data_IF_663380395568
#
_entry.id   IF_663380395568
#
_cell.length_a   1.000
_cell.length_b   1.000
_cell.length_c   1.000
_cell.angle_alpha   90.00
_cell.angle_beta   90.00
_cell.angle_gamma   90.00
#
_symmetry.space_group_name_H-M   'P 1'
#
loop_
_entity.id
_entity.type
_entity.pdbx_description
1 polymer ?
#
# COMPACT_ATOMS: atom_id res chain seq x y z
N UNK A 1 12.18 1.69 27.44
CA UNK A 1 11.23 1.77 26.24
C UNK A 1 11.43 2.41 25.11
N UNK A 2 11.25 1.24 23.82
CA UNK A 2 11.41 1.69 22.84
C UNK A 2 9.91 2.82 22.25
N UNK A 3 10.39 4.35 22.61
CA UNK A 3 9.18 5.40 21.61
C UNK A 3 8.04 4.85 20.36
N UNK A 4 9.46 4.65 19.42
CA UNK A 4 8.79 4.01 18.08
C UNK A 4 7.65 3.16 18.70
N UNK A 5 7.99 2.32 19.14
CA UNK A 5 7.40 1.10 19.41
C UNK A 5 5.81 1.46 20.37
N UNK A 6 5.88 2.34 21.31
CA UNK A 6 4.85 3.19 22.35
C UNK A 6 4.11 4.14 21.26
N UNK A 7 3.90 4.48 20.00
CA UNK A 7 3.25 5.28 18.77
C UNK A 7 2.19 4.16 18.97
N UNK A 8 0.85 5.11 18.98
CA UNK A 8 -0.47 4.83 18.89
C UNK A 8 -0.53 5.33 17.47
N UNK A 9 -0.74 4.05 16.13
CA UNK A 9 -0.85 4.76 15.07
C UNK A 9 -2.04 3.88 14.02
N UNK A 10 -2.97 3.68 15.71
CA UNK A 10 -4.54 2.73 14.84
C UNK A 10 -5.19 4.40 14.29
N UNK A 11 -5.54 4.83 14.53
CA UNK A 11 -5.83 6.33 13.97
C UNK A 11 -5.63 6.73 12.36
N UNK A 12 -4.19 6.49 11.91
CA UNK A 12 -3.95 6.61 10.57
C UNK A 12 -4.52 5.04 9.83
N UNK A 13 -4.19 4.25 10.02
CA UNK A 13 -4.78 2.64 9.80
C UNK A 13 -6.49 3.15 9.72
N UNK A 14 -7.03 2.59 10.49
CA UNK A 14 -8.79 3.39 10.21
C UNK A 14 -8.45 4.57 9.30
N UNK A 15 -8.17 5.54 8.87
CA UNK A 15 -7.82 6.71 8.28
C UNK A 15 -7.84 6.15 7.03
N UNK A 16 -6.33 5.19 6.49
CA UNK A 16 -6.02 4.66 5.46
C UNK A 16 -7.46 3.62 4.88
N UNK A 17 -8.16 2.64 5.61
CA UNK A 17 -8.89 1.82 5.19
C UNK A 17 -10.10 2.40 5.25
N UNK A 18 -10.19 3.68 5.44
CA UNK A 18 -11.47 4.08 4.69
C UNK A 18 -11.68 4.20 3.42
N UNK A 19 -12.59 3.39 2.95
CA UNK A 19 -12.79 3.94 1.58
C UNK A 19 -13.14 4.75 0.49
N UNK A 20 -13.94 6.07 1.22
CA UNK A 20 -14.17 6.80 0.10
C UNK A 20 -12.93 7.94 0.38
N UNK A 21 -12.12 7.85 1.50
CA UNK A 21 -11.69 9.28 2.07
C UNK A 21 -10.15 8.92 2.23
N UNK A 22 -9.63 7.31 2.41
CA UNK A 22 -8.54 7.37 2.27
C UNK A 22 -8.42 6.62 1.18
N UNK A 23 -7.05 5.08 1.63
CA UNK A 23 -6.87 4.83 0.47
C UNK A 23 -7.49 3.17 0.24
N UNK A 24 -8.67 2.60 1.00
CA UNK A 24 -9.60 1.59 0.77
C UNK A 24 -8.76 0.52 1.33
N UNK A 25 -7.80 0.65 2.48
CA UNK A 25 -7.12 -1.01 2.34
C UNK A 25 -7.18 -1.70 3.39
N UNK A 26 -6.91 -2.90 3.14
CA UNK A 26 -7.69 -4.15 4.44
C UNK A 26 -6.61 -4.00 5.74
N UNK A 27 -7.50 -4.79 6.64
CA UNK A 27 -6.60 -4.81 7.78
C UNK A 27 -5.16 -5.41 8.00
N UNK A 28 -4.77 -6.16 6.89
CA UNK A 28 -3.50 -6.98 7.08
C UNK A 28 -3.06 -5.63 6.21
N UNK A 29 -3.22 -5.33 5.36
CA UNK A 29 -2.21 -4.45 4.50
C UNK A 29 -1.66 -3.06 5.18
N UNK A 30 -2.72 -2.55 6.20
CA UNK A 30 -2.34 -1.86 6.91
C UNK A 30 -1.29 -2.11 8.11
N UNK A 31 -1.79 -3.25 8.74
CA UNK A 31 -0.56 -3.97 9.47
C UNK A 31 0.58 -4.19 9.12
N UNK A 32 0.76 -4.58 7.51
CA UNK A 32 1.75 -5.19 7.21
C UNK A 32 2.64 -3.39 7.07
N UNK A 33 1.76 -2.46 6.76
CA UNK A 33 2.63 -1.00 6.35
C UNK A 33 2.83 -0.73 7.85
N UNK A 34 2.02 -0.74 8.32
CA UNK A 34 2.43 -0.59 9.80
C UNK A 34 4.23 -0.50 10.55
N UNK A 35 4.00 -1.66 10.45
CA UNK A 35 5.70 -2.95 10.88
C UNK A 35 6.54 -2.03 10.06
N UNK A 36 6.84 -1.71 8.71
CA UNK A 36 7.43 -1.26 7.78
C UNK A 36 7.71 0.28 8.09
N UNK A 37 6.55 1.01 8.49
CA UNK A 37 6.62 2.27 8.57
C UNK A 37 7.70 2.36 9.99
N UNK A 38 7.24 1.51 11.24
CA UNK A 38 7.90 1.46 12.60
C UNK A 38 9.44 1.44 11.81
N UNK A 39 9.69 0.34 11.00
CA UNK A 39 11.25 0.14 10.47
C UNK A 39 11.74 1.34 10.17
N UNK A 40 11.05 2.01 9.36
CA UNK A 40 11.62 3.69 8.64
C UNK A 40 11.79 4.64 9.69
N UNK A 41 10.72 4.83 10.47
CA UNK A 41 11.39 5.66 12.06
C UNK A 41 12.20 5.16 12.88
N UNK A 42 12.36 4.12 13.01
CA UNK A 42 14.14 3.53 13.27
C UNK A 42 15.40 4.34 12.87
N UNK A 43 15.23 4.14 11.14
CA UNK A 43 16.19 4.12 10.34
C UNK A 43 16.26 6.00 10.45
N UNK A 44 15.34 6.49 10.80
CA UNK A 44 15.18 7.98 10.77
C UNK A 44 16.15 8.58 11.81
N UNK A 45 15.33 7.75 13.00
CA UNK A 45 16.14 8.33 14.19
C UNK A 45 17.90 7.82 14.49
N UNK A 46 18.11 6.33 13.76
CA UNK A 46 19.26 5.80 14.02
C UNK A 46 20.55 7.06 12.72
N UNK A 47 20.13 7.31 11.75
CA UNK A 47 20.99 7.89 10.52
C UNK A 47 20.39 9.11 10.32
N UNK A 48 20.00 10.21 11.55
CA UNK A 48 19.31 11.35 10.63
C UNK A 48 20.05 12.27 9.96
N UNK A 49 21.42 12.19 9.96
CA UNK A 49 22.05 12.97 8.04
C UNK A 49 22.07 12.25 7.05
N UNK A 50 21.20 10.93 7.28
CA UNK A 50 21.04 10.28 5.80
C UNK A 50 19.76 11.08 4.88
N UNK A 51 20.04 11.25 3.40
CA UNK A 51 19.19 11.51 2.70
C UNK A 51 18.52 9.62 2.40
N UNK A 52 17.26 9.56 2.87
CA UNK A 52 16.77 8.54 2.30
C UNK A 52 15.23 9.24 1.69
N UNK A 53 14.52 7.92 0.71
CA UNK A 53 12.98 7.81 0.66
C UNK A 53 12.66 5.93 1.00
N UNK A 54 11.53 5.92 1.38
CA UNK A 54 10.35 4.93 1.39
C UNK A 54 10.50 4.59 0.24
N UNK A 55 10.04 3.48 0.49
CA UNK A 55 8.81 2.96 -0.44
C UNK A 55 7.37 3.50 -0.29
N UNK A 56 6.73 3.52 -1.51
CA UNK A 56 5.54 4.20 -1.98
C UNK A 56 4.20 3.47 -0.66
N UNK A 57 4.52 2.56 -0.40
CA UNK A 57 3.25 2.43 0.76
C UNK A 57 3.87 2.89 2.00
N UNK A 58 4.89 3.20 2.50
CA UNK A 58 5.07 3.32 3.81
C UNK A 58 5.20 4.93 4.15
N UNK A 59 5.38 5.69 2.43
CA UNK A 59 5.63 7.21 2.06
C UNK A 59 4.32 7.58 2.58
N UNK A 60 3.19 6.62 1.78
CA UNK A 60 1.84 7.15 2.01
C UNK A 60 1.21 6.93 3.32
N UNK A 61 1.42 5.78 3.86
CA UNK A 61 1.28 5.98 5.20
C UNK A 61 1.70 6.81 6.11
N UNK A 62 3.03 8.01 6.02
CA UNK A 62 3.52 8.23 6.42
C UNK A 62 2.79 9.97 6.00
N UNK A 63 2.33 10.10 4.92
CA UNK A 63 1.65 11.03 4.93
C UNK A 63 0.57 11.09 5.84
N UNK A 64 -0.32 9.98 5.13
CA UNK A 64 -1.47 10.02 6.41
C UNK A 64 -1.39 10.38 7.92
N UNK A 65 0.20 10.13 8.29
CA UNK A 65 0.43 10.42 9.82
C UNK A 65 0.81 11.97 9.77
N UNK A 66 1.46 12.23 9.03
CA UNK A 66 1.57 14.31 8.87
C UNK A 66 -0.15 14.69 8.74
N UNK A 67 -1.03 14.27 8.17
CA UNK A 67 -2.45 15.01 8.18
C UNK A 67 -2.97 14.90 9.54
N UNK A 68 -2.33 14.52 10.29
CA UNK A 68 -2.98 14.40 11.76
C UNK A 68 -1.94 15.22 12.64
N UNK A 69 -1.75 16.91 12.04
CA UNK A 69 -0.89 17.60 12.20
C UNK A 69 -0.60 17.83 13.80
N UNK A 70 -1.24 17.46 14.82
CA UNK A 70 -1.14 17.37 16.30
C UNK A 70 -0.43 16.09 16.64
N UNK A 71 -1.20 14.89 16.15
CA UNK A 71 -0.70 13.66 16.82
C UNK A 71 1.06 13.97 16.06
N UNK A 72 1.22 13.88 14.58
CA UNK A 72 2.27 14.01 14.28
C UNK A 72 3.26 14.89 14.87
N UNK A 73 3.38 16.02 15.15
CA UNK A 73 4.34 16.85 16.22
C UNK A 73 4.51 16.29 17.44
N UNK A 74 3.60 15.55 18.22
CA UNK A 74 3.86 15.15 19.17
C UNK A 74 4.71 13.78 19.33
N UNK A 75 4.13 12.93 18.45
CA UNK A 75 4.89 11.72 18.53
C UNK A 75 6.24 12.29 17.54
N UNK A 76 6.65 12.97 17.16
CA UNK A 76 8.24 13.30 16.28
C UNK A 76 8.63 13.82 17.75
N UNK A 77 8.30 14.97 18.43
CA UNK A 77 8.78 15.20 19.86
C UNK A 77 9.08 14.26 20.31
N UNK A 78 7.95 12.76 20.85
CA UNK A 78 8.77 12.11 21.54
C UNK A 78 9.93 11.14 21.12
N UNK A 79 9.51 10.89 19.57
CA UNK A 79 10.54 9.88 19.06
C UNK A 79 12.44 10.87 18.84
N UNK A 80 12.14 12.16 17.86
CA UNK A 80 13.43 12.04 17.69
C UNK A 80 13.66 13.24 18.81
N UNK A 81 12.58 14.01 19.18
CA UNK A 81 13.26 15.55 19.88
C UNK A 81 12.94 16.67 19.36
N UNK A 82 12.44 16.53 17.52
CA UNK A 82 12.14 17.27 16.86
C UNK A 82 11.73 17.01 15.98
N UNK A 83 10.67 18.13 15.03
CA UNK A 83 9.84 18.23 14.02
C UNK A 83 10.50 17.06 12.64
N UNK A 84 10.40 15.91 12.37
CA UNK A 84 10.60 15.31 11.48
C UNK A 84 9.57 15.50 9.68
N UNK A 85 10.78 16.37 9.01
CA UNK A 85 9.99 17.11 8.07
C UNK A 85 10.35 16.05 6.76
N UNK A 86 9.28 15.98 5.92
CA UNK A 86 9.30 15.30 4.75
C UNK A 86 9.31 16.64 3.57
N UNK A 87 9.58 16.05 2.47
CA UNK A 87 10.03 16.86 1.17
C UNK A 87 8.84 16.06 0.26
N UNK A 88 8.03 16.29 -0.19
CA UNK A 88 7.33 15.32 -0.95
C UNK A 88 7.31 16.14 -2.63
N UNK A 89 8.17 16.34 -2.66
CA UNK A 89 8.44 16.55 -4.43
C UNK A 89 9.51 16.31 -4.79
N UNK A 90 10.28 15.16 -4.49
CA UNK A 90 11.65 14.55 -4.67
C UNK A 90 11.29 13.92 -6.07
N UNK A 91 11.88 14.09 -7.27
CA UNK A 91 11.60 12.87 -8.04
C UNK A 91 10.90 14.04 -9.33
N UNK A 92 10.02 14.94 -9.42
CA UNK A 92 9.59 15.61 -10.05
C UNK A 92 9.94 16.98 -10.35
N UNK A 93 10.94 17.27 -10.24
CA UNK A 93 11.42 18.56 -11.12
C UNK A 93 12.77 18.19 -11.88
N UNK A 94 12.46 17.36 -13.11
CA UNK A 94 12.98 16.90 -13.82
C UNK A 94 13.98 15.97 -13.52
N UNK A 95 15.27 15.53 -14.88
CA UNK A 95 15.67 14.33 -14.50
C UNK A 95 16.97 14.36 -13.36
N UNK A 96 17.50 15.97 -12.92
CA UNK A 96 18.26 15.28 -11.53
C UNK A 96 17.25 14.92 -10.67
N UNK A 97 16.09 15.30 -10.17
CA UNK A 97 16.35 15.02 -9.01
C UNK A 97 15.03 13.90 -9.50
N UNK A 98 14.80 12.89 -10.70
CA UNK A 98 14.91 11.81 -10.47
C UNK A 98 15.87 10.70 -10.53
N UNK A 99 17.12 11.50 -10.54
CA UNK A 99 18.22 10.56 -9.85
C UNK A 99 18.33 10.54 -8.92
N UNK A 100 18.15 11.72 -8.34
CA UNK A 100 18.20 12.08 -6.75
C UNK A 100 17.38 10.90 -6.04
N UNK A 101 16.27 10.97 -6.28
CA UNK A 101 15.32 10.06 -6.02
C UNK A 101 15.25 8.34 -6.04
N UNK A 102 16.17 7.84 -6.88
CA UNK A 102 16.97 6.69 -7.07
C UNK A 102 18.01 6.38 -6.11
N UNK A 103 18.41 7.23 -5.94
CA UNK A 103 20.11 7.28 -5.05
C UNK A 103 19.40 7.06 -3.39
N UNK A 104 19.00 7.93 -2.99
CA UNK A 104 18.25 8.20 -2.08
C UNK A 104 17.12 6.96 -1.50
N UNK A 105 16.67 6.03 -2.40
CA UNK A 105 15.84 4.77 -2.65
C UNK A 105 16.81 4.35 -2.33
N UNK A 106 17.81 4.27 -3.43
CA UNK A 106 18.87 2.95 -3.08
C UNK A 106 19.40 3.10 -1.45
N UNK A 107 19.97 4.13 -1.11
CA UNK A 107 20.06 4.35 0.42
C UNK A 107 19.80 3.97 1.45
N UNK A 108 18.48 3.98 1.15
CA UNK A 108 17.29 3.80 2.21
C UNK A 108 17.42 2.00 2.18
N UNK A 109 17.17 1.22 1.34
CA UNK A 109 17.66 -0.41 0.64
C UNK A 109 18.79 -0.78 1.47
N UNK A 110 19.71 -0.03 1.25
CA UNK A 110 21.19 -0.56 1.79
C UNK A 110 21.12 -0.23 3.55
N UNK A 111 20.65 0.47 3.80
CA UNK A 111 21.05 0.72 5.65
C UNK A 111 19.32 -0.14 5.80
N UNK A 112 18.64 -0.39 5.68
CA UNK A 112 17.55 -1.39 5.69
C UNK A 112 17.77 -2.73 5.89
N UNK A 113 18.26 -2.97 4.89
CA UNK A 113 19.23 -4.61 4.54
C UNK A 113 19.82 -4.71 5.80
N UNK A 114 21.12 -3.72 5.92
CA UNK A 114 21.73 -3.77 6.92
C UNK A 114 21.48 -3.82 8.43
N UNK A 115 20.27 -2.92 8.45
CA UNK A 115 19.89 -3.17 9.61
C UNK A 115 19.28 -3.88 10.58
N UNK A 116 18.54 -4.99 9.18
CA UNK A 116 16.98 -6.02 10.00
C UNK A 116 17.69 -7.00 9.24
N UNK A 117 18.57 -6.86 8.33
CA UNK A 117 18.74 -8.46 7.69
C UNK A 117 17.77 -9.49 6.62
N UNK A 118 16.90 -8.84 6.81
CA UNK A 118 15.51 -9.10 5.57
C UNK A 118 15.98 -8.45 4.60
N UNK A 119 15.62 -8.57 3.04
CA UNK A 119 15.52 -8.01 2.09
C UNK A 119 14.40 -6.98 1.90
N UNK A 120 14.84 -5.87 1.41
CA UNK A 120 13.92 -4.47 1.05
C UNK A 120 12.56 -4.77 0.42
N UNK A 121 11.40 -4.34 0.34
CA UNK A 121 10.45 -4.79 -0.05
C UNK A 121 9.41 -6.02 0.21
N UNK A 122 10.38 -6.85 1.11
CA UNK A 122 9.83 -8.29 1.19
C UNK A 122 8.41 -8.40 1.93
N UNK A 123 8.11 -7.92 2.86
CA UNK A 123 7.29 -7.51 3.97
C UNK A 123 5.87 -6.89 3.15
N UNK A 124 6.57 -5.71 2.12
CA UNK A 124 5.14 -4.94 1.78
C UNK A 124 4.45 -5.66 0.56
N UNK A 125 5.49 -6.59 -0.23
CA UNK A 125 5.17 -7.86 -1.44
C UNK A 125 4.34 -8.38 -0.88
N UNK A 126 4.17 -9.05 0.26
CA UNK A 126 3.33 -9.81 0.84
C UNK A 126 2.15 -9.85 0.92
N UNK A 127 2.14 -8.57 1.36
CA UNK A 127 0.94 -7.49 1.49
C UNK A 127 -0.55 -7.05 0.34
N UNK A 128 0.40 -7.07 -0.70
CA UNK A 128 -0.03 -6.38 -2.27
C UNK A 128 0.13 -7.49 -3.21
N UNK A 129 0.47 -9.03 -3.16
CA UNK A 129 0.30 -10.01 -3.68
C UNK A 129 -1.10 -10.71 -3.89
N UNK A 130 -1.73 -9.99 -4.43
CA UNK A 130 -2.96 -11.00 -5.32
C UNK A 130 -2.23 -11.75 -6.69
N UNK A 131 -0.98 -12.38 -6.82
CA UNK A 131 -0.24 -13.12 -7.57
C UNK A 131 -0.94 -14.32 -7.76
N UNK A 132 -1.89 -14.02 -9.06
CA UNK A 132 -2.71 -15.48 -9.00
C UNK A 132 -1.28 -16.06 -10.55
N UNK A 133 -0.09 -16.38 -9.88
CA UNK A 133 0.78 -16.88 -10.91
C UNK A 133 1.72 -18.04 -9.63
N UNK A 134 1.00 -19.23 -9.94
CA UNK A 134 1.62 -20.04 -9.29
C UNK A 134 3.52 -20.06 -10.05
N UNK A 135 4.48 -20.36 -9.07
CA UNK A 135 5.53 -19.92 -9.91
C UNK A 135 6.25 -21.47 -10.78
N UNK A 136 5.51 -22.65 -10.19
CA UNK A 136 5.84 -23.77 -10.50
C UNK A 136 4.48 -24.28 -10.92
N UNK A 137 4.19 -24.49 -12.20
CA UNK A 137 3.81 -25.95 -12.68
C UNK A 137 4.93 -26.69 -13.23
N UNK A 138 5.12 -27.88 -12.81
CA UNK A 138 5.27 -29.14 -13.56
C UNK A 138 4.39 -29.14 -15.17
N UNK A 139 5.47 -29.68 -15.78
CA UNK A 139 4.94 -29.92 -17.10
C UNK A 139 3.45 -31.11 -16.59
N UNK A 140 2.68 -30.78 -17.32
CA UNK A 140 1.27 -31.88 -17.46
C UNK A 140 0.57 -32.13 -16.28
N UNK A 141 0.44 -30.88 -15.67
CA UNK A 141 -0.89 -30.67 -14.69
C UNK A 141 -2.13 -29.38 -15.17
N UNK A 142 -2.90 -29.84 -14.69
CA UNK A 142 -4.12 -29.21 -15.09
C UNK A 142 -4.50 -28.00 -13.78
N UNK A 143 -4.37 -27.23 -14.15
CA UNK A 143 -4.55 -25.54 -13.16
C UNK A 143 -5.84 -25.77 -13.45
N UNK A 144 -6.34 -25.93 -12.31
CA UNK A 144 -7.73 -25.61 -11.52
C UNK A 144 -8.05 -24.25 -11.07
N UNK A 145 -8.38 -23.32 -10.81
CA UNK A 145 -9.13 -22.16 -10.15
C UNK A 145 -10.06 -22.46 -9.06
N UNK A 146 -9.85 -23.36 -8.38
CA UNK A 146 -11.29 -23.46 -7.50
C UNK A 146 -10.88 -22.65 -5.97
N UNK A 147 -11.66 -21.61 -6.36
CA UNK A 147 -12.16 -20.70 -5.36
C UNK A 147 -13.56 -21.46 -4.78
N UNK A 148 -13.98 -21.62 -4.06
CA UNK A 148 -15.09 -21.88 -3.40
C UNK A 148 -15.73 -20.49 -2.95
N UNK A 149 -15.15 -19.79 -2.83
CA UNK A 149 -15.59 -18.44 -2.82
C UNK A 149 -15.51 -16.92 -3.38
N UNK A 150 -16.85 -17.06 -4.03
CA UNK A 150 -17.18 -16.04 -4.97
C UNK A 150 -16.23 -14.44 -4.68
N UNK A 151 -14.94 -14.74 -5.76
CA UNK A 151 -14.30 -13.62 -6.28
C UNK A 151 -14.93 -12.65 -6.84
N UNK A 152 -15.09 -11.61 -5.87
CA UNK A 152 -15.97 -10.14 -6.37
C UNK A 152 -14.96 -9.21 -7.60
N UNK A 153 -14.37 -9.41 -8.68
CA UNK A 153 -14.16 -8.50 -9.44
C UNK A 153 -14.60 -7.39 -9.97
N UNK A 154 -14.37 -6.47 -8.85
CA UNK A 154 -14.94 -4.76 -8.89
C UNK A 154 -14.09 -3.96 -9.16
N UNK A 155 -13.41 -4.34 -10.69
CA UNK A 155 -12.42 -3.17 -11.12
C UNK A 155 -12.80 -3.27 -12.75
N UNK A 156 -13.31 -2.09 -13.29
CA UNK A 156 -13.42 -1.80 -14.48
C UNK A 156 -12.39 -1.54 -15.49
N UNK A 157 -11.01 -2.04 -15.53
CA UNK A 157 -9.74 -2.59 -16.27
C UNK A 157 -10.11 -4.09 -16.80
N UNK A 158 -9.54 -4.27 -17.88
CA UNK A 158 -9.73 -5.48 -18.47
C UNK A 158 -8.57 -6.47 -17.99
N UNK A 159 -9.10 -7.29 -17.08
CA UNK A 159 -8.46 -8.72 -16.96
C UNK A 159 -7.75 -9.04 -17.86
N UNK A 160 -6.32 -9.12 -18.08
CA UNK A 160 -5.51 -9.83 -19.03
C UNK A 160 -5.15 -11.40 -18.30
N UNK A 161 -5.94 -11.89 -19.00
CA UNK A 161 -5.36 -13.61 -18.58
C UNK A 161 -4.16 -14.06 -20.09
N UNK A 162 -3.24 -13.38 -19.80
CA UNK A 162 -2.38 -14.31 -20.60
C UNK A 162 -1.14 -14.96 -20.15
N UNK A 163 -1.68 -16.28 -20.94
CA UNK A 163 -0.34 -17.49 -20.68
C UNK A 163 1.08 -16.85 -21.65
N UNK A 164 1.84 -16.78 -21.10
CA UNK A 164 3.57 -16.48 -21.96
C UNK A 164 3.77 -17.47 -22.67
N UNK A 165 3.11 -18.66 -22.95
CA UNK A 165 3.40 -19.36 -24.04
C UNK A 165 1.77 -20.33 -24.30
N UNK A 166 1.41 -19.55 -25.35
CA UNK A 166 0.44 -21.39 -25.75
C UNK A 166 1.08 -22.00 -27.36
N UNK A 167 1.01 -22.81 -26.83
CA UNK A 167 1.17 -23.56 -28.27
C UNK A 167 -0.34 -23.95 -28.61
N UNK A 168 -0.63 -24.03 -30.10
CA UNK A 168 -1.92 -23.97 -30.34
C UNK A 168 -2.83 -25.19 -29.82
N UNK A 169 -3.95 -24.98 -28.77
CA UNK A 169 -4.33 -26.11 -28.96
C UNK A 169 -5.57 -26.36 -27.30
N UNK A 170 -5.04 -24.62 -26.83
CA UNK A 170 -5.52 -24.11 -25.40
C UNK A 170 -6.76 -23.55 -25.66
N UNK A 171 -7.56 -23.86 -25.32
CA UNK A 171 -9.46 -23.37 -24.92
C UNK A 171 -9.29 -22.69 -23.58
N UNK A 172 -9.99 -21.60 -23.52
CA UNK A 172 -10.27 -21.30 -21.81
C UNK A 172 -12.17 -20.67 -21.78
N UNK A 173 -13.05 -21.67 -21.08
CA UNK A 173 -14.01 -21.56 -20.82
C UNK A 173 -14.43 -20.29 -19.47
N UNK A 174 -15.25 -19.94 -19.66
CA UNK A 174 -15.50 -19.12 -18.62
C UNK A 174 -17.39 -19.43 -18.74
N UNK A 175 -17.63 -19.94 -17.56
CA UNK A 175 -19.01 -20.68 -17.10
C UNK A 175 -19.76 -19.67 -15.91
N UNK A 176 -21.10 -18.85 -16.33
CA UNK A 176 -21.70 -18.35 -15.36
C UNK A 176 -23.03 -18.74 -15.94
N UNK A 177 -23.89 -19.49 -14.74
CA UNK A 177 -24.97 -19.52 -14.93
C UNK A 177 -26.36 -19.14 -14.62
N UNK A 178 -25.92 -17.63 -13.45
CA UNK A 178 -26.71 -17.29 -13.16
C UNK A 178 -27.10 -15.67 -13.37
N UNK A 179 -28.43 -15.17 -13.36
CA UNK A 179 -28.39 -14.00 -13.43
C UNK A 179 -28.31 -13.11 -12.61
N UNK A 180 -27.96 -11.81 -12.34
CA UNK A 180 -27.96 -10.75 -11.16
C UNK A 180 -29.02 -9.75 -10.85
N UNK A 181 -30.40 -9.54 -10.39
CA UNK A 181 -30.61 -8.81 -10.03
C UNK A 181 -30.34 -7.25 -9.42
N UNK A 182 -30.48 -6.01 -9.68
CA UNK A 182 -30.54 -4.89 -9.27
C UNK A 182 -31.54 -4.41 -8.47
N UNK A 183 -31.62 -4.13 -7.33
CA UNK A 183 -32.63 -3.45 -5.86
C UNK A 183 -32.05 -2.91 -5.32
N UNK A 184 -32.46 -1.46 -5.42
CA UNK A 184 -32.15 0.01 -4.79
C UNK A 184 -33.33 0.41 -3.96
N UNK A 185 -32.09 0.57 -2.28
CA UNK A 185 -32.80 0.90 -1.07
C UNK A 185 -32.76 2.42 -0.75
N UNK A 186 -33.79 2.89 -1.05
CA UNK A 186 -33.80 4.74 -0.53
C UNK A 186 -33.73 4.32 1.25
N UNK A 187 -32.97 5.27 1.15
CA UNK A 187 -32.61 5.54 2.88
C UNK A 187 -32.94 7.64 3.13
N UNK A 188 -33.31 8.22 4.00
CA UNK A 188 -33.43 9.73 3.82
C UNK A 188 -32.57 10.70 3.98
N UNK A 189 -33.09 11.82 3.50
CA UNK A 189 -32.21 12.78 3.02
C UNK A 189 -32.07 13.29 3.89
N UNK A 190 -30.62 13.13 4.74
CA UNK A 190 -29.26 14.03 5.41
C UNK A 190 -28.33 14.77 4.34
N UNK A 191 -28.80 16.31 4.62
CA UNK A 191 -27.87 17.23 3.82
C UNK A 191 -26.69 16.59 3.08
N UNK A 192 -26.02 16.58 1.55
CA UNK A 192 -25.37 15.76 1.01
C UNK A 192 -24.19 16.79 1.41
N UNK A 193 -23.81 17.36 1.56
CA UNK A 193 -22.34 18.36 1.47
C UNK A 193 -20.96 17.97 2.07
N UNK A 194 -21.58 17.08 3.41
CA UNK A 194 -20.37 16.56 4.24
C UNK A 194 -20.31 15.02 4.09
N UNK A 195 -21.15 14.08 3.65
CA UNK A 195 -21.30 13.16 3.07
C UNK A 195 -20.66 12.32 1.32
N UNK A 196 -21.22 13.40 1.07
CA UNK A 196 -20.59 13.20 -0.88
C UNK A 196 -20.18 14.09 -0.72
N UNK A 197 -18.35 14.48 -0.38
CA UNK A 197 -17.55 15.58 -0.69
C UNK A 197 -17.42 16.18 -1.62
N UNK A 198 -18.08 16.87 -2.57
CA UNK A 198 -17.76 17.20 -4.12
C UNK A 198 -16.04 17.05 -4.23
N UNK A 199 -15.93 16.40 -5.21
CA UNK A 199 -14.54 17.20 -5.87
C UNK A 199 -14.80 18.49 -6.47
N UNK A 200 -14.01 19.39 -6.63
CA UNK A 200 -14.12 20.65 -7.55
C UNK A 200 -13.49 19.78 -8.57
N UNK A 201 -14.53 20.52 -9.94
CA UNK A 201 -14.18 19.97 -11.23
C UNK A 201 -12.96 21.03 -11.74
#
# INVERSE_FOLDING_TARGET
MNAIAALDLEPIKVKLMHKESGEGWTLERANAVELEYRRFLSLMKKFPDEQTSPLVDVDTFWHYHILDTMKYAADCQAVFGYFLHHFPYIGMRGEEDAATLVRIGNRMKELYEAEFGVAYGSAAAAAGAAYCGSATVQANQNAYCGSATAAYCGSATAAYCGSATVKAGAYAYCGSTTAAYCGSAISPQVSPLYTERPRLS
#
